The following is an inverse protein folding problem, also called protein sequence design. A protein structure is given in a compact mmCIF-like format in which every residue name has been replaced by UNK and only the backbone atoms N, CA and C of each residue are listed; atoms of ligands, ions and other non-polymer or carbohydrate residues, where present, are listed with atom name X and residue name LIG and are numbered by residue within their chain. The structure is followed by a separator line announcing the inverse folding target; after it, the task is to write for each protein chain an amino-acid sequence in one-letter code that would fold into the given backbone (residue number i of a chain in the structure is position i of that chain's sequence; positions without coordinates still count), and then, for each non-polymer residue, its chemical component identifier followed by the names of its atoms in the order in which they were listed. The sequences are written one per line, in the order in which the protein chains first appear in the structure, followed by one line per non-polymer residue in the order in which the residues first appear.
data_IF_336772195410
#
_entry.id   IF_336772195410
#
_cell.length_a   1.000
_cell.length_b   1.000
_cell.length_c   1.000
_cell.angle_alpha   90.00
_cell.angle_beta   90.00
_cell.angle_gamma   90.00
#
_symmetry.space_group_name_H-M   'P 1'
#
loop_
_entity.id
_entity.type
_entity.pdbx_description
1 polymer ?
#
# COMPACT_ATOMS: atom_id res chain seq x y z
N UNK A 1 -18.25 13.33 40.38
CA UNK A 1 -18.60 13.20 39.13
C UNK A 1 -17.16 13.89 39.00
N UNK A 2 -16.32 12.33 38.00
CA UNK A 2 -15.14 13.31 37.43
C UNK A 2 -15.47 12.76 36.02
N UNK A 3 -15.79 13.59 34.74
CA UNK A 3 -15.64 13.44 33.76
C UNK A 3 -14.22 12.93 32.96
N UNK A 4 -14.32 12.03 32.26
CA UNK A 4 -13.21 11.44 31.65
C UNK A 4 -13.19 12.13 30.81
N UNK A 5 -12.67 12.94 29.95
CA UNK A 5 -12.47 13.53 28.74
C UNK A 5 -11.36 12.44 28.07
N UNK A 6 -11.85 11.52 26.81
CA UNK A 6 -11.24 10.68 25.93
C UNK A 6 -10.68 11.45 25.24
N UNK A 7 -9.70 12.15 25.55
CA UNK A 7 -8.71 12.69 24.22
C UNK A 7 -8.41 11.69 23.22
N UNK A 8 -9.60 11.83 21.74
CA UNK A 8 -9.35 11.30 20.57
C UNK A 8 -8.02 11.37 20.09
N UNK A 9 -7.15 10.16 20.14
CA UNK A 9 -5.71 10.36 19.66
C UNK A 9 -5.81 10.08 18.34
N UNK A 10 -6.14 10.85 16.83
CA UNK A 10 -5.94 10.52 15.81
C UNK A 10 -4.57 10.00 15.72
N UNK A 11 -4.41 8.87 15.24
CA UNK A 11 -3.48 7.65 14.15
C UNK A 11 -3.04 8.61 13.21
N UNK A 12 -1.84 9.51 13.33
CA UNK A 12 -0.89 10.08 12.50
C UNK A 12 -0.29 8.76 11.63
N UNK A 13 -0.56 9.29 10.51
CA UNK A 13 0.47 8.52 9.45
C UNK A 13 1.63 9.20 9.70
N UNK A 14 2.94 8.25 9.49
CA UNK A 14 4.04 8.52 9.51
C UNK A 14 4.22 9.61 8.07
N UNK A 15 4.50 10.99 8.66
CA UNK A 15 5.06 12.04 7.81
C UNK A 15 5.64 11.62 6.37
N UNK A 16 5.67 12.54 5.43
CA UNK A 16 6.48 12.94 4.35
C UNK A 16 7.90 12.62 4.42
N UNK A 17 8.23 13.31 5.45
CA UNK A 17 10.22 13.45 5.66
C UNK A 17 10.46 11.83 6.58
N UNK A 18 9.56 10.87 7.21
CA UNK A 18 9.88 10.08 7.49
C UNK A 18 9.77 8.54 6.41
N UNK A 19 8.69 8.86 5.28
CA UNK A 19 8.59 8.04 4.53
C UNK A 19 9.56 8.60 3.00
N UNK A 20 10.20 9.81 2.85
CA UNK A 20 11.34 10.28 1.73
C UNK A 20 12.42 10.05 2.72
N UNK A 21 12.41 9.81 4.06
CA UNK A 21 13.84 8.88 4.93
C UNK A 21 14.15 7.98 4.95
N UNK A 22 12.70 7.09 4.76
CA UNK A 22 12.34 5.87 4.13
C UNK A 22 12.55 5.30 2.83
N UNK A 23 13.17 6.24 2.02
CA UNK A 23 13.29 6.31 0.56
C UNK A 23 14.76 5.79 0.22
N UNK A 24 15.82 6.17 0.91
CA UNK A 24 16.98 5.95 0.64
C UNK A 24 17.89 4.86 0.23
N UNK A 25 17.01 3.96 -1.07
CA UNK A 25 17.39 3.18 -1.46
C UNK A 25 17.80 3.53 -2.79
N UNK A 26 17.97 5.00 -2.71
CA UNK A 26 18.45 5.67 -4.07
C UNK A 26 19.25 4.78 -4.58
N UNK A 27 20.28 4.43 -3.66
CA UNK A 27 21.74 3.76 -5.03
C UNK A 27 21.31 2.75 -5.99
N UNK A 28 20.12 1.75 -6.32
CA UNK A 28 20.07 0.76 -7.20
C UNK A 28 19.61 1.77 -8.35
N UNK A 29 19.01 2.67 -8.33
CA UNK A 29 17.91 3.16 -9.61
C UNK A 29 18.69 3.91 -9.90
N UNK A 30 19.82 4.78 -9.58
CA UNK A 30 20.53 6.14 -9.92
C UNK A 30 21.97 5.33 -10.81
N UNK A 31 22.16 4.71 -10.65
CA UNK A 31 23.00 3.42 -11.18
C UNK A 31 23.14 2.86 -12.82
N UNK A 32 21.50 2.87 -12.88
CA UNK A 32 21.00 2.69 -14.32
C UNK A 32 21.38 3.67 -15.22
N UNK A 33 22.61 3.08 -16.50
CA UNK A 33 22.80 4.27 -17.00
C UNK A 33 21.76 5.25 -17.76
N UNK A 34 20.29 4.35 -17.94
CA UNK A 34 19.23 4.74 -18.68
C UNK A 34 18.34 5.26 -18.00
N UNK A 35 18.58 5.50 -16.40
CA UNK A 35 17.40 6.13 -15.73
C UNK A 35 17.73 7.76 -15.73
N UNK A 36 16.64 8.37 -16.55
CA UNK A 36 16.61 9.87 -16.48
C UNK A 36 16.34 10.56 -15.46
N UNK A 37 17.37 11.00 -14.65
CA UNK A 37 17.02 11.57 -13.57
C UNK A 37 16.38 12.90 -13.19
N UNK A 38 15.96 13.35 -14.37
CA UNK A 38 15.00 14.82 -14.52
C UNK A 38 13.37 14.18 -14.05
N UNK A 39 12.93 12.79 -14.93
CA UNK A 39 11.87 12.31 -14.28
C UNK A 39 11.75 11.80 -13.31
N UNK A 40 12.89 11.33 -12.65
CA UNK A 40 12.71 10.84 -11.33
C UNK A 40 12.55 11.64 -10.26
N UNK A 41 13.41 13.53 -10.19
CA UNK A 41 12.92 14.25 -9.80
C UNK A 41 12.10 14.58 -9.88
N UNK A 42 11.16 15.00 -10.82
CA UNK A 42 9.99 14.98 -10.84
C UNK A 42 8.53 14.55 -10.27
N UNK A 43 8.73 12.96 -10.81
CA UNK A 43 8.06 12.31 -9.84
C UNK A 43 8.16 11.59 -8.57
N UNK A 44 8.96 12.41 -7.65
CA UNK A 44 9.13 12.91 -6.28
C UNK A 44 8.74 13.98 -5.84
N UNK A 45 8.72 15.20 -6.53
CA UNK A 45 8.15 15.91 -6.08
C UNK A 45 6.50 16.05 -6.14
N UNK A 46 6.22 15.17 -6.82
CA UNK A 46 4.38 14.69 -7.48
C UNK A 46 4.05 14.01 -5.74
N UNK A 47 4.93 12.76 -5.86
CA UNK A 47 4.78 12.23 -4.41
C UNK A 47 4.91 12.64 -3.50
N UNK A 48 5.56 13.86 -3.22
CA UNK A 48 5.72 14.60 -1.70
C UNK A 48 4.42 14.94 -1.32
N UNK A 49 3.38 15.15 -2.33
CA UNK A 49 1.73 15.56 -2.22
C UNK A 49 1.34 15.11 -1.66
N UNK A 50 1.58 13.04 -1.92
CA UNK A 50 0.76 11.88 -1.53
C UNK A 50 0.66 12.37 0.27
N UNK A 51 0.89 13.03 0.93
CA UNK A 51 0.59 13.25 2.39
C UNK A 51 -0.39 14.41 2.52
N UNK A 52 -1.37 14.28 3.73
CA UNK A 52 -2.84 15.25 3.84
C UNK A 52 -2.61 16.28 3.94
N UNK A 53 -1.28 17.29 3.90
CA UNK A 53 -1.16 18.50 3.48
C UNK A 53 -1.91 19.01 1.64
N UNK A 54 -3.07 19.88 1.97
CA UNK A 54 -3.65 19.86 0.97
C UNK A 54 -2.75 20.66 -0.23
N UNK A 55 -2.13 21.87 0.64
CA UNK A 55 -1.30 23.08 0.05
C UNK A 55 0.25 22.74 0.59
N UNK A 56 1.55 22.99 -0.64
CA UNK A 56 2.71 23.32 0.09
C UNK A 56 3.59 24.13 -0.48
N UNK A 57 4.25 25.28 -0.26
CA UNK A 57 5.43 26.02 -0.95
C UNK A 57 6.27 25.21 -1.85
N UNK A 58 6.95 25.85 -2.30
CA UNK A 58 7.91 25.59 -3.28
C UNK A 58 9.24 25.22 -2.37
N UNK A 59 9.15 25.98 -1.41
CA UNK A 59 10.44 25.73 -0.16
C UNK A 59 10.05 24.63 0.58
N UNK A 60 8.67 24.20 1.04
CA UNK A 60 8.48 23.33 1.92
C UNK A 60 8.64 21.84 0.85
N UNK A 61 8.59 21.90 -0.61
CA UNK A 61 8.65 20.88 -1.30
C UNK A 61 10.00 20.58 -1.29
N UNK A 62 10.83 21.82 -2.00
CA UNK A 62 12.34 21.52 -2.22
C UNK A 62 13.20 21.22 -0.89
N UNK A 63 12.68 21.45 0.21
CA UNK A 63 13.31 20.69 1.88
C UNK A 63 12.75 19.40 1.64
N UNK A 64 11.58 18.96 1.46
CA UNK A 64 11.11 17.57 1.54
C UNK A 64 11.72 16.74 0.57
N UNK A 65 12.02 16.85 -0.58
CA UNK A 65 12.72 15.77 -1.68
C UNK A 65 14.01 16.31 -1.63
N UNK A 66 14.85 17.27 -0.86
CA UNK A 66 16.00 17.98 -0.85
C UNK A 66 16.64 17.61 -2.03
N UNK A 67 16.23 18.78 -2.82
CA UNK A 67 16.57 19.15 -4.45
C UNK A 67 16.61 20.63 -4.07
N UNK A 68 17.95 22.02 -4.55
CA UNK A 68 17.71 22.42 -4.58
C UNK A 68 16.82 23.39 -5.00
N UNK A 69 16.34 24.68 -4.52
CA UNK A 69 15.20 25.74 -4.19
C UNK A 69 14.75 25.72 -6.02
N UNK A 70 15.51 26.76 -6.81
CA UNK A 70 15.71 26.80 -8.18
C UNK A 70 15.10 25.50 -8.87
N UNK A 71 15.82 24.29 -8.49
CA UNK A 71 15.19 22.82 -9.68
C UNK A 71 13.85 22.51 -9.21
N UNK A 72 13.56 22.72 -8.01
CA UNK A 72 11.93 22.35 -7.34
C UNK A 72 11.20 23.32 -8.00
N UNK A 73 11.59 24.29 -8.16
CA UNK A 73 10.66 25.53 -8.45
C UNK A 73 10.52 24.86 -9.90
N UNK A 74 11.11 24.81 -10.88
CA UNK A 74 11.37 24.65 -12.28
C UNK A 74 10.20 23.39 -12.36
N UNK A 75 10.28 22.40 -11.60
CA UNK A 75 9.60 20.86 -11.93
C UNK A 75 8.47 21.72 -11.29
N UNK A 76 8.17 22.18 -9.79
CA UNK A 76 6.60 22.46 -9.81
C UNK A 76 5.62 23.07 -11.05
N UNK A 77 6.56 24.40 -11.49
CA UNK A 77 6.33 25.08 -12.75
C UNK A 77 5.88 24.15 -14.27
N UNK A 78 6.37 22.94 -14.20
CA UNK A 78 6.34 22.39 -15.48
C UNK A 78 5.24 21.73 -15.14
N UNK A 79 5.39 20.66 -13.68
CA UNK A 79 4.18 19.75 -13.10
C UNK A 79 2.63 20.90 -13.61
N UNK A 80 3.11 21.65 -13.00
CA UNK A 80 1.54 22.47 -13.14
C UNK A 80 1.52 23.17 -14.35
N UNK A 81 1.92 23.15 -15.50
CA UNK A 81 1.65 23.76 -16.97
C UNK A 81 1.17 22.32 -17.18
N UNK A 82 1.51 21.37 -17.08
CA UNK A 82 1.01 19.66 -17.30
C UNK A 82 -0.20 19.07 -16.59
N UNK A 83 -0.51 20.43 -15.88
CA UNK A 83 -2.24 19.93 -15.23
C UNK A 83 -1.49 18.63 -13.92
N UNK A 84 -0.72 18.20 -13.63
CA UNK A 84 -0.68 17.32 -12.33
C UNK A 84 -0.52 18.44 -11.09
N UNK A 85 -0.05 19.37 -10.84
CA UNK A 85 -0.24 20.67 -9.98
C UNK A 85 -1.28 21.60 -9.63
N UNK A 86 -1.56 22.47 -9.62
CA UNK A 86 -2.63 23.17 -9.40
C UNK A 86 -1.99 24.23 -8.47
N UNK A 87 -1.76 25.42 -8.92
CA UNK A 87 -0.84 26.59 -8.42
C UNK A 87 -1.72 27.72 -7.85
N UNK A 88 -1.85 28.46 -6.54
CA UNK A 88 -2.39 29.60 -6.69
C UNK A 88 -1.84 30.47 -6.03
N UNK A 89 -2.17 31.55 -6.87
CA UNK A 89 -1.01 33.05 -6.37
C UNK A 89 -1.20 33.58 -5.41
N UNK A 90 -2.41 33.43 -4.73
CA UNK A 90 -2.81 33.76 -3.22
C UNK A 90 -1.97 33.21 -2.58
N UNK A 91 -1.65 31.72 -2.11
CA UNK A 91 -1.34 31.22 -1.54
C UNK A 91 0.14 31.09 -1.77
N UNK A 92 0.68 31.34 -3.03
CA UNK A 92 1.68 31.29 -3.50
C UNK A 92 2.57 29.15 -3.26
N UNK A 93 1.46 28.51 -3.55
CA UNK A 93 1.62 27.04 -3.29
C UNK A 93 0.69 26.47 -4.07
N UNK A 94 1.32 25.07 -4.43
CA UNK A 94 0.98 23.88 -4.94
C UNK A 94 0.08 23.13 -4.54
N UNK A 95 -0.55 22.43 -5.01
CA UNK A 95 -1.68 20.90 -4.54
C UNK A 95 -1.82 20.39 -5.76
N UNK A 96 -1.96 18.53 -5.72
CA UNK A 96 -2.24 18.11 -6.59
C UNK A 96 -3.54 18.51 -7.45
N UNK A 97 -2.70 18.80 -8.95
CA UNK A 97 -3.90 18.73 -10.15
C UNK A 97 -4.82 17.62 -9.87
N UNK A 98 -6.00 17.61 -11.19
CA UNK A 98 -6.96 16.92 -11.80
C UNK A 98 -6.50 15.14 -12.37
N UNK A 99 -5.32 16.14 -12.95
CA UNK A 99 -4.36 15.10 -14.37
C UNK A 99 -4.43 13.89 -13.00
N UNK A 100 -3.83 13.82 -11.78
CA UNK A 100 -3.30 12.69 -11.17
C UNK A 100 -4.41 11.81 -10.50
N UNK A 101 -5.52 12.45 -10.63
CA UNK A 101 -6.75 11.86 -10.30
C UNK A 101 -7.08 10.71 -11.56
N UNK A 102 -6.97 11.61 -12.59
CA UNK A 102 -7.26 10.37 -13.78
C UNK A 102 -6.40 9.19 -14.32
N UNK A 103 -5.11 9.93 -13.65
CA UNK A 103 -4.16 8.06 -13.90
C UNK A 103 -4.56 7.60 -12.42
N UNK A 104 -5.46 8.14 -11.39
CA UNK A 104 -5.02 7.23 -10.61
C UNK A 104 -6.02 6.20 -10.52
N UNK A 105 -7.64 6.73 -11.25
CA UNK A 105 -8.28 6.17 -11.75
C UNK A 105 -8.00 4.97 -13.06
N UNK A 106 -7.56 5.45 -13.93
CA UNK A 106 -6.82 3.94 -15.47
C UNK A 106 -6.22 3.55 -14.57
N UNK A 107 -5.26 4.01 -13.19
CA UNK A 107 -4.38 2.83 -13.22
C UNK A 107 -4.98 1.42 -12.20
N UNK A 108 -6.18 1.96 -11.52
CA UNK A 108 -7.24 1.54 -10.46
C UNK A 108 -8.08 0.12 -11.49
N UNK A 109 -8.81 0.87 -12.52
CA UNK A 109 -9.32 0.01 -13.93
C UNK A 109 -8.39 -0.98 -14.21
N UNK A 110 -6.86 -0.58 -14.20
CA UNK A 110 -6.04 -1.75 -14.99
C UNK A 110 -6.07 -2.94 -14.31
N UNK A 111 -6.49 -2.82 -12.27
CA UNK A 111 -6.53 -3.74 -11.61
C UNK A 111 -7.76 -4.54 -11.24
N UNK A 112 -8.91 -4.78 -12.65
CA UNK A 112 -10.25 -5.41 -12.91
C UNK A 112 -10.74 -6.17 -11.72
N UNK A 113 -9.81 -6.51 -10.61
CA UNK A 113 -10.43 -7.34 -9.51
C UNK A 113 -10.97 -7.00 -8.68
N UNK A 114 -11.05 -4.97 -8.54
CA UNK A 114 -11.39 -4.54 -7.42
C UNK A 114 -12.80 -4.51 -6.80
N UNK A 115 -13.84 -4.20 -8.41
CA UNK A 115 -15.03 -4.42 -8.16
C UNK A 115 -15.22 -6.10 -7.36
N UNK A 116 -14.82 -7.14 -8.13
CA UNK A 116 -15.08 -8.26 -7.51
C UNK A 116 -14.79 -8.74 -5.97
N UNK A 117 -13.46 -8.59 -5.85
CA UNK A 117 -12.85 -8.33 -4.31
C UNK A 117 -13.77 -7.66 -3.57
N UNK A 118 -14.65 -5.97 -3.40
CA UNK A 118 -14.68 -5.23 -2.73
C UNK A 118 -16.18 -6.14 -1.92
N UNK A 119 -17.59 -6.92 -2.90
CA UNK A 119 -17.82 -7.43 -1.81
C UNK A 119 -17.68 -8.56 -0.75
N UNK A 120 -16.75 -9.28 -1.19
CA UNK A 120 -15.93 -9.81 0.21
C UNK A 120 -15.34 -8.85 1.02
N UNK A 121 -14.59 -7.71 0.98
CA UNK A 121 -14.10 -7.18 1.64
C UNK A 121 -14.79 -7.06 2.85
N UNK A 122 -16.15 -6.25 2.07
CA UNK A 122 -17.13 -5.16 2.87
C UNK A 122 -18.15 -6.09 4.07
N UNK A 123 -18.18 -7.73 3.29
CA UNK A 123 -18.30 -8.37 4.23
C UNK A 123 -17.56 -9.27 5.66
N UNK A 124 -16.21 -9.23 5.14
CA UNK A 124 -15.29 -9.27 6.13
C UNK A 124 -15.30 -8.00 7.43
N UNK A 125 -15.56 -7.18 6.63
CA UNK A 125 -15.27 -6.15 7.50
C UNK A 125 -17.10 -5.65 8.86
N UNK A 126 -17.68 -5.88 8.18
CA UNK A 126 -18.57 -6.15 8.73
C UNK A 126 -19.30 -7.49 9.58
N UNK A 127 -18.61 -8.36 9.02
CA UNK A 127 -18.40 -9.76 10.18
C UNK A 127 -17.58 -9.58 11.36
N UNK A 128 -16.84 -9.30 10.92
CA UNK A 128 -15.78 -8.73 12.12
C UNK A 128 -15.63 -7.33 12.73
N UNK A 129 -15.89 -6.63 12.38
CA UNK A 129 -15.54 -5.31 12.68
C UNK A 129 -14.26 -4.61 12.79
N UNK A 130 -13.59 -5.04 11.52
CA UNK A 130 -12.61 -4.31 11.20
C UNK A 130 -12.25 -3.98 9.71
N UNK A 131 -11.10 -3.06 9.47
CA UNK A 131 -11.04 -2.77 8.11
C UNK A 131 -10.67 -3.79 7.50
N UNK A 132 -10.87 -3.77 6.39
CA UNK A 132 -10.80 -5.20 5.15
C UNK A 132 -9.86 -4.41 4.24
N UNK A 133 -9.26 -4.80 3.24
CA UNK A 133 -8.28 -4.38 1.90
C UNK A 133 -7.52 -5.06 1.09
N UNK A 134 -7.82 -4.72 0.03
CA UNK A 134 -6.95 -5.78 -1.19
C UNK A 134 -5.53 -4.20 -1.45
N UNK A 135 -4.65 -5.06 -1.39
CA UNK A 135 -2.63 -3.93 -1.63
C UNK A 135 -2.15 -4.56 -2.49
N UNK A 136 -1.55 -4.01 -3.02
CA UNK A 136 -0.79 -4.39 -4.21
C UNK A 136 0.94 -3.65 -3.54
N UNK A 137 1.95 -3.97 -3.87
CA UNK A 137 3.36 -3.97 -3.53
C UNK A 137 4.26 -2.60 -4.40
N UNK A 138 4.46 -1.85 -3.59
CA UNK A 138 5.09 -0.33 -4.03
C UNK A 138 6.70 -0.49 -3.77
N UNK A 139 7.41 -0.82 -4.27
CA UNK A 139 8.66 -0.94 -3.90
C UNK A 139 8.92 -1.65 -2.01
N UNK A 140 9.04 -0.81 -0.81
CA UNK A 140 9.19 -1.20 0.02
C UNK A 140 8.15 -1.57 1.23
N UNK A 141 6.56 -0.91 0.33
CA UNK A 141 5.77 -0.44 1.55
C UNK A 141 4.62 -1.65 0.57
N UNK A 142 3.40 -1.42 0.78
CA UNK A 142 2.25 -1.63 -0.02
C UNK A 142 1.05 -0.85 0.25
N UNK A 143 0.92 -0.63 -1.40
CA UNK A 143 -0.09 0.36 -1.29
C UNK A 143 -1.97 -0.41 -1.03
N UNK A 144 -2.63 0.36 -0.97
CA UNK A 144 -4.06 0.09 -0.57
C UNK A 144 -4.79 0.21 -2.10
N UNK A 145 -4.93 -0.60 -2.41
CA UNK A 145 -5.99 -0.48 -3.60
C UNK A 145 -7.28 -0.61 -3.39
N UNK A 146 -7.97 -1.13 -2.69
CA UNK A 146 -9.17 -1.27 -2.39
C UNK A 146 -9.28 -1.11 -0.81
N UNK A 147 -10.36 -0.72 0.18
CA UNK A 147 -10.47 -0.94 1.19
C UNK A 147 -12.16 -0.64 1.71
N UNK A 148 -12.31 -1.55 2.28
CA UNK A 148 -13.69 -1.46 3.28
C UNK A 148 -13.92 -1.59 5.04
N UNK A 149 -14.79 -0.89 5.93
CA UNK A 149 -14.26 -0.32 6.64
C UNK A 149 -15.93 -0.77 7.29
N UNK A 150 -15.59 -1.60 8.78
CA UNK A 150 -17.33 -2.24 9.27
C UNK A 150 -18.09 -0.89 9.01
N UNK A 151 -19.52 -1.02 9.20
CA UNK A 151 -20.20 0.04 9.47
C UNK A 151 -20.94 0.03 10.88
N UNK A 152 -20.47 -0.78 11.39
CA UNK A 152 -20.48 -1.39 12.95
C UNK A 152 -19.67 -0.77 14.40
N UNK A 153 -18.78 -0.22 13.38
CA UNK A 153 -17.88 -0.12 14.16
C UNK A 153 -17.27 1.17 14.50
N UNK A 154 -16.83 2.15 15.12
CA UNK A 154 -16.16 3.50 15.41
C UNK A 154 -14.62 2.93 15.01
N UNK A 155 -14.04 2.97 13.83
CA UNK A 155 -12.46 2.30 13.98
C UNK A 155 -11.68 3.56 13.99
N UNK A 156 -10.43 3.59 14.94
CA UNK A 156 -9.67 4.86 14.56
C UNK A 156 -8.57 4.57 14.03
N UNK A 157 -8.70 3.95 12.99
CA UNK A 157 -7.46 3.42 11.56
C UNK A 157 -8.27 3.75 10.96
N UNK A 158 -8.01 4.62 10.29
CA UNK A 158 -8.44 5.23 8.91
C UNK A 158 -7.36 4.89 8.06
N UNK A 159 -7.05 3.92 7.91
CA UNK A 159 -6.77 3.05 6.12
C UNK A 159 -7.64 3.75 5.13
N UNK A 160 -7.14 4.64 3.87
CA UNK A 160 -7.89 4.38 2.90
C UNK A 160 -6.97 3.96 1.50
N UNK A 161 -7.99 4.05 0.29
CA UNK A 161 -7.25 3.99 -0.94
C UNK A 161 -6.08 4.85 -0.93
N UNK A 162 -5.08 3.86 -1.91
CA UNK A 162 -3.61 4.62 -1.31
C UNK A 162 -2.79 5.17 -0.06
N UNK A 163 -3.07 4.85 0.85
CA UNK A 163 -2.51 4.46 2.21
C UNK A 163 -1.60 3.25 2.00
N UNK A 164 -0.34 3.90 2.44
CA UNK A 164 0.74 2.92 2.57
C UNK A 164 0.99 2.54 3.73
N UNK A 165 1.65 1.12 3.82
CA UNK A 165 2.00 0.42 5.02
C UNK A 165 2.92 -0.24 5.16
N UNK A 166 4.57 -0.31 5.95
CA UNK A 166 5.37 -1.01 5.65
C UNK A 166 5.23 -2.87 5.18
N UNK A 167 5.77 -3.10 4.01
CA UNK A 167 6.52 -4.17 3.63
C UNK A 167 7.13 -5.14 5.48
N UNK A 168 7.84 -4.69 5.81
CA UNK A 168 8.25 -4.86 6.90
C UNK A 168 7.17 -4.83 8.22
N UNK A 169 6.90 -5.89 8.93
CA UNK A 169 7.26 -5.73 10.14
C UNK A 169 4.82 -5.73 9.99
N UNK A 170 4.69 -5.93 8.80
CA UNK A 170 2.85 -5.97 8.95
C UNK A 170 3.08 -7.58 8.36
N UNK A 171 1.31 -8.03 8.68
CA UNK A 171 0.81 -9.36 8.40
C UNK A 171 0.92 -9.27 6.49
N UNK A 172 0.09 -8.02 5.86
CA UNK A 172 0.30 -8.02 4.69
C UNK A 172 1.32 -7.92 4.18
N UNK A 173 2.70 -7.44 4.53
CA UNK A 173 4.09 -7.36 3.95
C UNK A 173 4.86 -8.70 3.99
N UNK A 174 4.35 -9.40 4.90
CA UNK A 174 4.87 -10.65 5.34
C UNK A 174 4.33 -11.62 4.76
N UNK A 175 2.82 -11.83 3.86
CA UNK A 175 2.32 -12.27 3.40
C UNK A 175 2.94 -12.29 1.86
N UNK A 176 3.10 -10.67 1.09
CA UNK A 176 3.42 -10.39 -0.19
C UNK A 176 4.75 -10.83 0.05
N UNK A 177 5.93 -10.95 0.72
CA UNK A 177 7.10 -11.58 0.63
C UNK A 177 7.16 -13.30 0.95
N UNK A 178 6.02 -13.51 1.35
CA UNK A 178 5.42 -15.69 1.27
C UNK A 178 5.67 -15.97 -0.15
N UNK A 179 4.89 -14.95 -0.61
CA UNK A 179 4.26 -15.54 -2.54
C UNK A 179 5.15 -14.88 -3.61
N UNK A 180 6.37 -14.16 -3.04
CA UNK A 180 7.23 -14.05 -4.19
C UNK A 180 8.06 -15.39 -4.34
N UNK A 181 8.81 -15.45 -5.41
CA UNK A 181 9.85 -16.52 -5.51
C UNK A 181 11.39 -15.64 -5.11
N UNK A 182 11.87 -16.90 -5.15
CA UNK A 182 12.91 -16.42 -3.86
C UNK A 182 13.75 -15.65 -4.50
N UNK A 183 13.91 -15.35 -5.50
CA UNK A 183 14.82 -14.75 -6.39
C UNK A 183 14.83 -12.91 -5.96
N UNK A 184 13.45 -12.71 -6.44
CA UNK A 184 13.09 -11.38 -5.88
C UNK A 184 12.65 -11.43 -4.40
N UNK A 185 12.17 -12.65 -3.51
CA UNK A 185 12.38 -11.80 -1.90
C UNK A 185 13.41 -11.19 -1.76
N UNK A 186 14.65 -12.23 -1.75
CA UNK A 186 15.84 -12.13 -1.61
C UNK A 186 16.31 -10.95 -1.73
N UNK A 187 16.14 -10.26 -3.04
CA UNK A 187 16.41 -8.98 -3.40
C UNK A 187 15.70 -7.83 -2.17
N UNK A 188 14.57 -8.16 -2.37
CA UNK A 188 13.68 -6.80 -1.56
C UNK A 188 14.55 -7.27 0.38
N UNK A 189 14.77 -8.13 0.74
CA UNK A 189 15.26 -8.76 1.66
C UNK A 189 16.14 -8.26 2.20
N UNK A 190 17.16 -7.51 1.02
CA UNK A 190 18.20 -6.89 0.98
C UNK A 190 17.92 -5.32 1.05
N UNK A 191 17.78 -4.59 0.29
CA UNK A 191 16.69 -3.37 0.57
C UNK A 191 16.37 -3.12 1.76
N UNK A 192 15.43 -3.69 2.50
CA UNK A 192 14.82 -3.87 3.52
C UNK A 192 15.86 -3.88 4.85
N UNK A 193 17.09 -4.90 4.60
CA UNK A 193 18.65 -4.64 5.48
C UNK A 193 19.08 -3.44 5.42
N UNK A 194 19.19 -2.89 4.56
CA UNK A 194 19.95 -1.53 4.35
C UNK A 194 19.01 -0.70 5.28
N UNK A 195 17.58 -0.62 4.28
CA UNK A 195 16.47 0.76 5.40
C UNK A 195 16.71 0.27 6.51
N UNK A 196 16.40 -1.02 7.49
CA UNK A 196 16.59 -0.92 8.62
C UNK A 196 17.54 -1.41 9.44
N UNK A 197 18.64 -1.43 9.39
CA UNK A 197 20.29 -1.64 9.64
C UNK A 197 20.62 -1.88 10.93
N UNK A 198 19.70 -1.27 12.03
CA UNK A 198 19.59 -0.81 13.37
C UNK A 198 18.67 -1.54 14.27
N UNK A 199 17.61 -1.78 13.09
CA UNK A 199 16.39 -3.02 13.94
C UNK A 199 16.47 -3.98 12.97
N UNK A 200 17.22 -4.64 12.64
CA UNK A 200 17.49 -5.68 10.98
C UNK A 200 17.01 -7.18 12.03
N UNK A 201 17.63 -7.51 13.01
CA UNK A 201 17.66 -8.74 13.69
C UNK A 201 16.54 -8.99 13.88
N UNK A 202 15.24 -8.26 14.31
CA UNK A 202 14.27 -8.04 14.68
C UNK A 202 13.22 -8.28 13.37
N UNK A 203 13.28 -7.32 13.19
CA UNK A 203 12.82 -6.80 11.42
C UNK A 203 12.86 -8.60 11.05
N UNK A 204 14.11 -9.07 10.66
CA UNK A 204 14.20 -10.74 9.73
C UNK A 204 13.57 -11.81 10.58
N UNK A 205 13.62 -11.82 11.84
CA UNK A 205 13.11 -12.44 12.57
C UNK A 205 11.42 -12.52 12.36
N UNK A 206 10.98 -11.81 12.46
CA UNK A 206 9.46 -11.16 12.19
C UNK A 206 8.92 -11.71 10.40
N UNK A 207 9.86 -11.63 9.65
CA UNK A 207 9.45 -11.82 8.24
C UNK A 207 9.73 -13.39 8.45
N UNK A 208 10.94 -13.69 8.67
CA UNK A 208 11.03 -15.40 8.65
C UNK A 208 9.54 -15.96 9.43
N UNK A 209 9.42 -15.71 10.10
CA UNK A 209 7.95 -16.13 11.19
C UNK A 209 6.78 -16.14 10.20
N UNK A 210 6.51 -14.79 9.51
CA UNK A 210 5.61 -14.49 8.79
C UNK A 210 5.95 -15.47 7.37
N UNK A 211 6.39 -15.84 7.03
CA UNK A 211 6.48 -16.65 5.55
C UNK A 211 6.90 -18.39 6.61
N UNK A 212 7.01 -18.74 7.89
CA UNK A 212 6.59 -20.10 8.02
C UNK A 212 5.12 -19.86 8.56
N UNK A 213 4.73 -18.78 9.11
CA UNK A 213 3.06 -18.75 9.15
C UNK A 213 2.36 -19.56 8.01
N UNK A 214 2.68 -18.52 6.37
CA UNK A 214 1.79 -18.37 5.84
C UNK A 214 2.21 -20.10 5.08
N UNK A 215 3.67 -20.96 5.28
CA UNK A 215 3.87 -22.60 4.59
C UNK A 215 2.67 -23.23 5.54
N UNK A 216 2.49 -22.81 6.82
CA UNK A 216 1.83 -23.83 8.08
C UNK A 216 0.26 -23.86 7.58
N UNK A 217 -0.17 -22.57 7.37
CA UNK A 217 -1.66 -21.62 7.43
C UNK A 217 -2.14 -21.25 6.10
N UNK A 218 -1.51 -20.90 5.34
CA UNK A 218 -2.10 -20.05 4.19
C UNK A 218 -1.92 -18.94 4.52
N UNK A 219 -1.96 -18.36 5.47
CA UNK A 219 -1.89 -16.94 6.46
C UNK A 219 -0.81 -16.40 7.00
N UNK A 220 -0.34 -15.32 6.68
CA UNK A 220 0.34 -14.38 8.08
C UNK A 220 -0.91 -14.23 8.60
N UNK A 221 -0.21 -13.57 9.92
CA UNK A 221 -0.62 -12.81 11.04
C UNK A 221 0.11 -11.83 11.59
N UNK A 222 0.05 -10.40 12.15
CA UNK A 222 0.84 -9.79 12.85
C UNK A 222 0.54 -9.32 14.40
N UNK A 223 1.09 -9.34 15.81
CA UNK A 223 0.57 -8.65 16.44
C UNK A 223 1.45 -7.62 17.21
N UNK A 224 0.69 -6.71 17.07
CA UNK A 224 1.97 -5.13 18.00
C UNK A 224 2.87 -4.99 17.02
N UNK A 225 3.16 -5.53 15.66
CA UNK A 225 4.20 -5.37 15.21
C UNK A 225 4.82 -4.19 14.15
N UNK A 226 4.05 -3.72 13.91
CA UNK A 226 3.49 -2.42 12.73
C UNK A 226 3.82 -1.29 14.10
N UNK A 227 2.64 -1.33 14.26
CA UNK A 227 2.08 -0.14 15.78
C UNK A 227 1.59 -0.94 16.39
N UNK A 228 1.94 -0.92 17.90
CA UNK A 228 1.55 -1.24 19.70
C UNK A 228 0.16 -1.59 19.28
N UNK A 229 -0.69 -0.93 19.02
CA UNK A 229 -1.94 -0.97 19.21
C UNK A 229 -2.79 -2.14 18.28
N UNK A 230 -2.01 -2.15 16.73
CA UNK A 230 -2.55 -2.88 15.64
C UNK A 230 -2.11 -4.09 15.44
N UNK A 231 -3.28 -4.77 15.17
CA UNK A 231 -3.23 -6.44 14.88
C UNK A 231 -3.80 -6.50 13.13
N UNK A 232 -2.93 -7.76 12.63
CA UNK A 232 -3.18 -7.66 11.09
C UNK A 232 -3.52 -9.21 10.75
N UNK A 233 -3.74 -9.54 9.93
CA UNK A 233 -4.55 -10.96 8.80
C UNK A 233 -4.01 -10.84 7.83
N UNK A 234 -3.31 -11.83 7.12
CA UNK A 234 -3.18 -11.65 5.34
C UNK A 234 -3.24 -12.39 4.76
N UNK A 235 -3.44 -12.85 3.65
CA UNK A 235 -3.57 -14.16 2.08
C UNK A 235 -2.93 -13.21 1.04
N UNK A 236 -1.59 -14.04 0.14
CA UNK A 236 -1.67 -13.66 -0.91
C UNK A 236 -2.57 -13.55 -1.49
N UNK A 237 -2.66 -12.94 -2.34
CA UNK A 237 -3.18 -13.32 -4.37
C UNK A 237 -2.39 -13.64 -5.18
N UNK A 238 -2.36 -14.49 -5.77
CA UNK A 238 -1.53 -14.90 -6.73
C UNK A 238 -2.17 -15.42 -7.98
N UNK A 239 -3.16 -15.44 -8.41
CA UNK A 239 -4.27 -16.17 -9.33
C UNK A 239 -4.64 -15.11 -10.46
N UNK A 240 -3.90 -13.84 -10.07
CA UNK A 240 -4.33 -13.04 -10.74
C UNK A 240 -3.22 -12.10 -11.63
N UNK A 241 -3.23 -12.34 -13.38
CA UNK A 241 -2.36 -11.91 -13.84
C UNK A 241 -1.34 -10.65 -13.06
N UNK A 242 -0.20 -10.54 -13.18
CA UNK A 242 0.96 -9.72 -13.03
C UNK A 242 1.57 -9.54 -11.15
N UNK A 243 1.99 -8.44 -10.82
CA UNK A 243 2.86 -9.09 -9.43
C UNK A 243 1.02 -9.32 -8.53
N UNK A 244 2.07 -10.08 -7.76
CA UNK A 244 1.47 -10.42 -6.78
C UNK A 244 0.39 -9.37 -5.63
N UNK A 245 -0.87 -9.93 -5.55
CA UNK A 245 -1.81 -8.63 -4.64
C UNK A 245 -2.11 -9.69 -3.48
N UNK A 246 -3.13 -8.66 -2.44
CA UNK A 246 -2.74 -9.21 -0.91
C UNK A 246 -4.24 -8.83 -0.16
N UNK A 247 -4.65 -9.92 0.36
CA UNK A 247 -6.11 -9.75 0.90
C UNK A 247 -5.92 -9.54 2.53
N UNK A 248 -6.19 -8.15 2.80
CA UNK A 248 -5.58 -8.34 4.78
C UNK A 248 -6.92 -7.78 5.34
N UNK A 249 -6.82 -7.94 6.74
CA UNK A 249 -7.77 -7.37 7.75
C UNK A 249 -6.94 -6.93 8.86
N UNK A 250 -7.28 -5.58 9.51
CA UNK A 250 -6.66 -5.42 10.67
C UNK A 250 -7.47 -4.67 11.39
N UNK A 251 -7.12 -4.33 12.66
CA UNK A 251 -7.73 -3.73 13.66
C UNK A 251 -6.75 -3.44 15.21
N UNK A 252 -7.42 -2.41 15.57
CA UNK A 252 -6.85 -2.19 17.38
C UNK A 252 -6.72 -3.96 18.29
N UNK A 253 -5.83 -4.02 18.49
CA UNK A 253 -5.34 -5.13 19.06
C UNK A 253 -6.25 -5.92 20.04
N UNK A 254 -6.72 -5.14 20.60
CA UNK A 254 -8.21 -5.31 21.98
C UNK A 254 -9.49 -5.81 20.73
N UNK A 255 -9.62 -5.29 19.74
CA UNK A 255 -10.53 -6.07 18.83
C UNK A 255 -10.31 -7.01 18.32
N UNK A 256 -8.94 -7.21 18.44
CA UNK A 256 -8.61 -8.33 16.99
C UNK A 256 -7.87 -9.17 17.68
N UNK A 257 -8.12 -10.21 18.92
CA UNK A 257 -7.66 -11.34 19.62
C UNK A 257 -7.03 -12.25 18.67
N UNK A 258 -6.28 -13.08 19.03
CA UNK A 258 -5.65 -14.18 18.09
C UNK A 258 -6.84 -15.42 17.61
N UNK A 259 -7.80 -15.52 18.23
CA UNK A 259 -8.93 -16.36 17.86
C UNK A 259 -9.72 -15.87 16.54
N UNK A 260 -9.78 -14.62 16.88
CA UNK A 260 -10.68 -13.99 15.29
C UNK A 260 -9.94 -13.79 14.74
N UNK A 261 -8.19 -13.92 15.18
CA UNK A 261 -7.12 -13.77 13.40
C UNK A 261 -7.23 -15.12 12.95
N UNK A 262 -7.26 -16.09 13.36
CA UNK A 262 -7.97 -17.65 13.17
C UNK A 262 -8.84 -17.71 11.88
N UNK A 263 -9.82 -17.19 12.81
CA UNK A 263 -10.98 -16.81 11.99
C UNK A 263 -10.78 -16.73 10.92
N UNK A 264 -10.61 -15.21 10.76
CA UNK A 264 -10.37 -14.19 9.57
C UNK A 264 -9.12 -14.90 8.31
N UNK A 265 -8.09 -15.50 9.35
CA UNK A 265 -7.43 -16.14 8.31
C UNK A 265 -8.23 -17.00 7.52
N UNK A 266 -8.71 -18.01 7.66
CA UNK A 266 -9.64 -19.24 7.09
C UNK A 266 -10.34 -18.45 5.99
N UNK A 267 -11.44 -17.28 6.78
CA UNK A 267 -12.10 -16.91 5.55
C UNK A 267 -11.69 -16.04 4.55
N UNK A 268 -10.19 -15.42 4.60
CA UNK A 268 -9.44 -14.30 3.53
C UNK A 268 -8.89 -15.76 2.96
N UNK A 269 -8.73 -16.63 3.30
CA UNK A 269 -7.84 -18.33 2.08
C UNK A 269 -9.63 -18.61 1.31
N UNK A 270 -11.01 -18.73 1.88
CA UNK A 270 -12.03 -18.59 1.39
C UNK A 270 -12.37 -17.69 0.43
N UNK A 271 -11.79 -16.37 0.34
CA UNK A 271 -12.68 -15.67 -0.53
C UNK A 271 -11.57 -15.52 -1.19
N UNK A 272 -10.27 -15.78 -0.91
CA UNK A 272 -8.91 -15.89 -2.34
C UNK A 272 -9.25 -16.99 -3.10
N UNK A 273 -9.68 -18.26 -2.61
CA UNK A 273 -10.11 -19.29 -3.69
C UNK A 273 -11.12 -19.23 -4.48
N UNK A 274 -12.49 -18.06 -3.82
CA UNK A 274 -13.59 -17.55 -5.16
C UNK A 274 -13.34 -16.49 -5.84
N UNK A 275 -11.92 -15.67 -5.50
CA UNK A 275 -11.84 -14.81 -6.19
C UNK A 275 -10.69 -15.55 -7.32
N UNK A 276 -9.53 -16.26 -7.26
CA UNK A 276 -9.27 -17.47 -7.99
C UNK A 276 -10.19 -17.84 -9.27
N UNK A 277 -11.13 -18.55 -8.40
CA UNK A 277 -12.47 -19.19 -9.39
C UNK A 277 -12.60 -18.81 -10.59
N UNK A 278 -13.07 -17.55 -10.28
CA UNK A 278 -13.91 -16.64 -11.38
C UNK A 278 -12.64 -16.05 -12.01
N UNK A 279 -11.67 -15.87 -11.84
CA UNK A 279 -10.10 -15.30 -12.57
C UNK A 279 -9.74 -15.99 -13.18
N UNK A 280 -10.13 -17.60 -12.68
CA UNK A 280 -9.48 -18.60 -13.88
C UNK A 280 -10.66 -18.73 -15.15
N UNK A 281 -12.19 -18.18 -14.67
CA UNK A 281 -12.90 -19.01 -15.69
C UNK A 281 -12.83 -17.23 -17.00
N UNK A 282 -12.70 -16.16 -16.58
CA UNK A 282 -12.36 -15.28 -17.53
C UNK A 282 -10.85 -15.68 -18.23
N UNK A 283 -9.88 -16.33 -17.88
CA UNK A 283 -8.77 -16.18 -18.42
C UNK A 283 -9.11 -17.59 -19.75
N UNK A 284 -9.88 -18.28 -19.27
CA UNK A 284 -10.34 -19.51 -20.37
C UNK A 284 -11.39 -18.79 -21.45
N UNK A 285 -12.00 -17.69 -21.00
CA UNK A 285 -13.00 -17.22 -22.31
C UNK A 285 -12.02 -16.08 -23.09
N UNK A 286 -10.90 -15.39 -23.11
CA UNK A 286 -10.33 -14.86 -23.83
C UNK A 286 -9.25 -15.59 -24.43
N UNK A 287 -9.45 -16.58 -24.46
CA UNK A 287 -9.01 -17.44 -25.27
C UNK A 287 -9.14 -18.14 -26.34
N UNK A 288 -10.11 -18.09 -26.64
CA UNK A 288 -10.85 -18.54 -27.60
C UNK A 288 -10.49 -17.93 -29.09
N UNK A 289 -10.16 -18.88 -30.32
CA UNK A 289 -9.65 -17.87 -31.70
C UNK A 289 -10.64 -17.24 -32.16
N UNK A 290 -10.49 -15.89 -32.76
CA UNK A 290 -11.26 -14.97 -33.21
C UNK A 290 -11.76 -16.12 -34.34
N UNK A 291 -13.21 -16.02 -33.97
CA UNK A 291 -13.99 -16.71 -35.29
C UNK A 291 -13.48 -16.33 -36.84
N UNK A 292 -12.92 -17.04 -37.28
CA UNK A 292 -12.77 -16.97 -39.13
C UNK A 292 -14.05 -16.25 -39.59
N UNK A 293 -14.10 -15.07 -39.67
CA UNK A 293 -14.95 -14.87 -41.43
C UNK A 293 -15.05 -15.33 -42.27
N UNK A 294 -15.80 -16.21 -42.64
CA UNK A 294 -15.83 -16.63 -43.87
C UNK A 294 -16.57 -15.97 -44.39
N UNK A 295 -15.79 -15.53 -45.61
CA UNK A 295 -16.60 -14.33 -46.75
C UNK A 295 -17.59 -15.22 -47.66
#
# INVERSE_FOLDING_TARGET
MASAETASETVKLPSVRERLSRRRTRGAVSADRNFVTALGRGLMVLESFADRSVWQSSTEVANAVRLPKPTASRLLQGLAAMGYLHYSPRRRQYRLGTAVLALGFAARDSYSIGDLVRPHLQQLADEFGVHAALGGRDRLDVIHLEVCHSKKTLMTLRLEVGSRIPLAGTATGHALLAALPDAERRLLLEHLRLRHAKHWADISAKIDEGVRQFGERGYTWSVASWRQDINGVAVPLTCVEGPPLVLSCGAPARHLPRRTMDEIGRRLIAVKDAICLHAGVHAGQDSAPPRSVRD
#
